data_IF_032150179743
#
_entry.id   IF_032150179743
#
_cell.length_a   1.000
_cell.length_b   1.000
_cell.length_c   1.000
_cell.angle_alpha   90.00
_cell.angle_beta   90.00
_cell.angle_gamma   90.00
#
_symmetry.space_group_name_H-M   'P 1'
#
loop_
_entity.id
_entity.type
_entity.pdbx_description
1 polymer ?
#
# COMPACT_ATOMS: atom_id res chain seq x y z
N UNK A 1 -3.12 39.47 -21.17
CA UNK A 1 -3.48 39.00 -20.48
C UNK A 1 -3.30 37.82 -20.21
N UNK A 2 -3.17 37.00 -19.03
CA UNK A 2 -2.52 35.94 -18.56
C UNK A 2 -3.54 34.62 -18.83
N UNK A 3 -2.98 34.00 -19.60
CA UNK A 3 -3.81 32.63 -20.16
C UNK A 3 -4.36 32.32 -19.00
N UNK A 4 -5.52 31.74 -18.63
CA UNK A 4 -6.43 30.84 -18.15
C UNK A 4 -5.83 29.52 -18.31
N UNK A 5 -4.84 28.86 -17.04
CA UNK A 5 -4.50 27.48 -17.45
C UNK A 5 -5.53 26.25 -17.21
N UNK A 6 -5.85 25.75 -18.16
CA UNK A 6 -6.81 24.72 -17.71
C UNK A 6 -5.65 23.47 -17.61
N UNK A 7 -6.39 22.93 -15.75
CA UNK A 7 -5.62 21.67 -15.36
C UNK A 7 -4.93 21.32 -14.12
N UNK A 8 -5.86 21.34 -13.09
CA UNK A 8 -5.53 21.21 -12.14
C UNK A 8 -6.78 21.84 -10.90
N UNK A 9 -7.29 20.64 -9.96
CA UNK A 9 -8.05 21.59 -9.05
C UNK A 9 -7.41 21.81 -7.62
N UNK A 10 -5.99 21.95 -7.48
CA UNK A 10 -5.05 22.61 -7.04
C UNK A 10 -4.52 23.79 -6.93
N UNK A 11 -4.92 25.03 -6.54
CA UNK A 11 -4.38 26.14 -6.42
C UNK A 11 -2.32 25.78 -6.45
N UNK A 12 -1.92 26.00 -7.68
CA UNK A 12 0.32 25.89 -7.71
C UNK A 12 0.45 27.06 -7.26
N UNK A 13 1.76 27.32 -6.59
CA UNK A 13 2.75 28.47 -6.08
C UNK A 13 2.44 29.86 -6.73
N UNK A 14 1.94 30.10 -7.65
CA UNK A 14 1.55 31.03 -8.78
C UNK A 14 -0.12 31.45 -8.57
N UNK A 15 -0.58 30.96 -8.77
CA UNK A 15 -2.05 31.26 -7.75
C UNK A 15 -2.05 31.77 -6.82
N UNK A 16 -1.04 31.16 -5.30
CA UNK A 16 -1.27 31.71 -4.46
C UNK A 16 -0.11 32.76 -4.36
N UNK A 17 0.94 33.01 -5.22
CA UNK A 17 1.35 34.32 -5.13
C UNK A 17 0.38 35.63 -5.48
N UNK A 18 -0.38 35.58 -6.42
CA UNK A 18 -1.63 36.49 -7.00
C UNK A 18 -2.82 36.43 -5.48
N UNK A 19 -2.78 35.33 -5.02
CA UNK A 19 -3.94 35.80 -4.00
C UNK A 19 -3.43 36.51 -2.90
N UNK A 20 -1.75 36.42 -2.72
CA UNK A 20 -1.28 37.37 -1.58
C UNK A 20 -1.25 38.31 -1.90
N UNK A 21 -0.71 39.15 -3.21
CA UNK A 21 -0.69 40.15 -3.56
C UNK A 21 -2.08 40.88 -3.45
N UNK A 22 -2.85 39.78 -4.16
CA UNK A 22 -4.44 40.83 -4.44
C UNK A 22 -5.03 41.16 -2.86
N UNK A 23 -5.01 40.10 -1.96
CA UNK A 23 -4.98 40.09 -0.36
C UNK A 23 -4.57 41.25 0.39
N UNK A 24 -3.58 41.76 0.23
CA UNK A 24 -2.85 42.86 0.45
C UNK A 24 -3.32 43.82 -0.16
N UNK A 25 -3.28 44.46 -1.33
CA UNK A 25 -3.99 45.66 -2.15
C UNK A 25 -5.70 45.63 -1.93
N UNK A 26 -6.42 44.58 -0.65
CA UNK A 26 -7.35 44.55 -0.21
C UNK A 26 -8.79 44.13 -1.28
N UNK A 27 -8.02 43.43 -2.34
CA UNK A 27 -9.00 42.71 -3.34
C UNK A 27 -10.03 41.85 -2.70
N UNK A 28 -11.66 42.11 -3.38
CA UNK A 28 -12.49 40.98 -3.22
C UNK A 28 -12.29 40.04 -3.37
N UNK A 29 -12.04 38.58 -3.14
CA UNK A 29 -12.02 37.18 -3.21
C UNK A 29 -12.84 36.87 -4.50
N UNK A 30 -14.50 37.31 -5.07
CA UNK A 30 -14.46 37.05 -6.56
C UNK A 30 -14.04 37.43 -7.56
N UNK A 31 -13.06 38.72 -7.38
CA UNK A 31 -11.88 39.34 -8.15
C UNK A 31 -10.89 38.61 -8.40
N UNK A 32 -10.65 38.15 -7.08
CA UNK A 32 -9.19 37.39 -7.20
C UNK A 32 -9.38 35.88 -8.05
N UNK A 33 -10.51 35.84 -7.66
CA UNK A 33 -10.94 34.25 -8.07
C UNK A 33 -11.05 34.03 -9.70
N UNK A 34 -11.49 35.17 -10.22
CA UNK A 34 -11.80 35.78 -12.08
C UNK A 34 -10.71 35.93 -12.64
N UNK A 35 -9.19 36.59 -12.09
CA UNK A 35 -8.36 36.44 -12.01
C UNK A 35 -7.48 35.50 -12.89
N UNK A 36 -7.28 34.38 -11.33
CA UNK A 36 -6.61 33.09 -11.78
C UNK A 36 -6.97 31.95 -12.06
N UNK A 37 -8.87 32.52 -12.65
CA UNK A 37 -9.25 31.26 -13.52
C UNK A 37 -9.92 30.71 -12.70
N UNK A 38 -9.92 30.60 -11.23
CA UNK A 38 -10.21 29.48 -10.43
C UNK A 38 -12.25 29.72 -9.89
N UNK A 39 -12.61 28.54 -9.14
CA UNK A 39 -13.61 29.34 -8.17
C UNK A 39 -13.57 29.90 -6.82
N UNK A 40 -14.78 30.75 -6.69
CA UNK A 40 -14.57 31.84 -5.70
C UNK A 40 -14.57 30.85 -4.32
N UNK A 41 -14.99 29.72 -4.20
CA UNK A 41 -14.91 28.81 -2.71
C UNK A 41 -13.62 28.31 -2.63
N UNK A 42 -12.80 28.04 -3.76
CA UNK A 42 -11.51 27.55 -3.49
C UNK A 42 -10.55 28.65 -3.08
N UNK A 43 -10.74 29.48 -3.39
CA UNK A 43 -9.79 30.88 -2.82
C UNK A 43 -10.26 31.33 -1.39
N UNK A 44 -11.32 31.25 -1.63
CA UNK A 44 -11.95 31.38 0.45
C UNK A 44 -11.67 30.88 1.18
N UNK A 45 -11.74 28.91 0.50
CA UNK A 45 -10.86 27.90 1.55
C UNK A 45 -9.77 28.08 1.38
N UNK A 46 -9.06 28.66 0.77
CA UNK A 46 -7.53 28.72 0.74
C UNK A 46 -7.23 29.59 2.01
N UNK A 47 -7.33 31.45 1.54
CA UNK A 47 -7.43 32.18 2.69
C UNK A 47 -7.48 32.05 3.83
N UNK A 48 -8.85 31.57 3.95
CA UNK A 48 -9.83 30.94 5.33
C UNK A 48 -8.65 29.70 5.93
N UNK A 49 -7.89 29.01 5.00
CA UNK A 49 -7.16 28.15 5.89
C UNK A 49 -6.02 28.15 6.47
N UNK A 50 -5.05 29.18 5.20
CA UNK A 50 -3.74 29.65 5.10
C UNK A 50 -3.20 30.99 5.87
N UNK A 51 -4.10 31.36 6.50
CA UNK A 51 -3.70 32.97 7.16
C UNK A 51 -2.80 32.54 8.19
N UNK A 52 -1.89 33.57 8.60
CA UNK A 52 -0.76 33.37 9.88
C UNK A 52 -1.61 34.08 10.80
N UNK A 53 -1.24 34.04 12.02
CA UNK A 53 -1.44 34.56 13.49
C UNK A 53 -2.30 35.87 13.46
N UNK A 54 -0.92 36.71 12.78
CA UNK A 54 -1.21 38.29 11.97
C UNK A 54 -1.88 38.05 11.10
N UNK A 55 -2.99 36.94 10.70
CA UNK A 55 -4.04 37.70 9.74
C UNK A 55 -3.44 37.79 8.77
N UNK A 56 -2.32 37.85 8.30
CA UNK A 56 -1.87 38.07 6.86
C UNK A 56 -1.66 36.84 6.21
N UNK A 57 -1.54 36.71 4.77
CA UNK A 57 -1.79 35.18 4.15
C UNK A 57 -0.49 35.52 2.88
N UNK A 58 0.40 34.41 3.45
CA UNK A 58 1.80 34.47 2.43
C UNK A 58 1.73 32.97 1.85
N UNK A 59 2.35 33.12 0.28
CA UNK A 59 2.10 32.41 -0.39
C UNK A 59 3.13 31.11 -0.22
N UNK A 60 4.16 31.32 0.10
CA UNK A 60 5.39 30.03 0.51
C UNK A 60 5.08 29.15 1.98
N UNK A 61 4.28 29.85 2.56
CA UNK A 61 3.58 29.06 3.48
C UNK A 61 2.73 28.51 3.67
N UNK A 62 1.21 29.03 2.69
CA UNK A 62 0.47 28.41 2.17
C UNK A 62 0.91 27.18 1.53
N UNK A 63 2.10 27.22 0.71
CA UNK A 63 2.76 25.98 0.21
C UNK A 63 3.17 25.17 0.88
N UNK A 64 3.66 25.38 2.29
CA UNK A 64 4.78 24.10 2.65
C UNK A 64 3.86 23.84 3.91
N UNK A 65 2.49 23.92 4.40
CA UNK A 65 1.16 23.72 4.64
C UNK A 65 0.30 22.50 3.72
N UNK A 66 0.38 23.17 3.02
CA UNK A 66 -0.32 22.21 2.15
C UNK A 66 0.42 21.01 1.28
N UNK A 67 1.46 21.44 1.75
CA UNK A 67 2.16 19.69 0.67
C UNK A 67 2.57 19.05 2.38
N UNK A 68 2.86 19.64 3.30
CA UNK A 68 2.79 18.96 4.79
C UNK A 68 1.60 18.43 4.84
N UNK A 69 0.17 19.09 5.03
CA UNK A 69 -1.00 18.00 4.81
C UNK A 69 -0.92 17.10 4.15
N UNK A 70 -0.70 17.45 2.77
CA UNK A 70 -1.19 16.17 1.67
C UNK A 70 -0.28 14.49 1.78
N UNK A 71 0.88 15.07 2.75
CA UNK A 71 1.60 13.85 2.90
C UNK A 71 0.62 13.17 4.26
N UNK A 72 -0.06 12.95 4.60
CA UNK A 72 -1.23 12.50 5.56
C UNK A 72 -0.60 10.98 6.07
N UNK A 73 0.88 10.66 6.59
CA UNK A 73 1.15 9.85 7.37
C UNK A 73 0.40 9.23 8.65
N UNK A 74 0.02 8.23 7.98
CA UNK A 74 -0.25 7.41 8.38
C UNK A 74 0.36 6.52 9.55
N UNK A 75 0.43 7.14 11.37
CA UNK A 75 1.12 6.32 12.11
C UNK A 75 1.04 4.84 11.61
N UNK A 76 2.24 3.89 12.19
CA UNK A 76 2.14 2.06 11.28
C UNK A 76 1.89 1.79 12.99
N UNK A 77 1.17 0.70 12.84
CA UNK A 77 0.95 0.01 14.21
C UNK A 77 2.60 -0.23 15.17
N UNK A 78 3.23 -1.15 14.53
CA UNK A 78 4.42 -1.39 14.89
C UNK A 78 5.42 -0.35 15.12
N UNK A 79 4.69 0.85 15.43
CA UNK A 79 5.93 1.87 16.44
C UNK A 79 5.56 1.57 17.93
N UNK A 80 4.72 1.04 18.15
CA UNK A 80 4.19 1.11 19.26
C UNK A 80 5.89 0.18 20.03
N UNK A 81 6.83 0.48 20.85
CA UNK A 81 8.22 -0.56 20.88
C UNK A 81 7.45 -1.64 21.76
N UNK A 82 6.69 -1.70 22.77
CA UNK A 82 6.30 -2.76 23.69
C UNK A 82 5.48 -3.61 22.58
N UNK A 83 4.68 -3.72 21.71
CA UNK A 83 4.12 -4.51 20.99
C UNK A 83 5.00 -5.09 19.99
N UNK A 84 6.29 -4.13 19.33
CA UNK A 84 7.02 -4.55 18.63
C UNK A 84 7.95 -5.79 19.14
N UNK A 85 8.65 -5.38 20.43
CA UNK A 85 9.27 -5.78 21.33
C UNK A 85 8.75 -7.69 21.46
N UNK A 86 7.55 -7.87 21.77
CA UNK A 86 6.47 -8.70 21.93
C UNK A 86 6.55 -9.37 20.87
N UNK A 87 6.36 -8.97 19.32
CA UNK A 87 6.77 -9.10 18.23
C UNK A 87 7.73 -10.22 17.99
N UNK A 88 8.85 -9.08 18.18
CA UNK A 88 10.15 -9.96 17.71
C UNK A 88 10.72 -10.95 19.04
N UNK A 89 10.63 -10.98 20.17
CA UNK A 89 10.46 -12.36 20.83
C UNK A 89 9.45 -13.28 20.82
N UNK A 90 8.62 -13.31 20.08
CA UNK A 90 7.50 -14.32 20.09
C UNK A 90 8.47 -14.92 18.30
N UNK A 91 8.93 -14.11 17.55
CA UNK A 91 9.29 -14.62 16.46
C UNK A 91 10.66 -15.21 16.87
N UNK A 92 11.44 -15.16 17.64
CA UNK A 92 12.91 -15.74 18.04
C UNK A 92 12.99 -16.67 18.72
N UNK A 93 11.25 -17.30 19.46
CA UNK A 93 10.83 -18.04 20.42
C UNK A 93 10.16 -19.08 18.70
N UNK A 94 10.42 -18.86 17.42
CA UNK A 94 10.44 -19.82 16.53
C UNK A 94 8.88 -19.87 15.73
N UNK A 95 7.81 -18.69 16.73
CA UNK A 95 6.51 -18.40 16.07
C UNK A 95 6.35 -17.73 14.41
N UNK A 96 5.33 -18.45 13.99
CA UNK A 96 4.93 -17.86 12.45
C UNK A 96 4.30 -16.40 13.29
N UNK A 97 4.07 -15.21 11.86
CA UNK A 97 3.19 -14.33 12.15
C UNK A 97 2.04 -14.33 12.59
N UNK A 98 1.19 -15.12 11.66
CA UNK A 98 -0.40 -15.64 11.80
C UNK A 98 -0.64 -16.01 13.33
N UNK A 99 0.29 -17.21 14.16
CA UNK A 99 0.31 -17.43 15.46
C UNK A 99 0.55 -16.44 16.18
N UNK A 100 1.62 -15.27 16.17
CA UNK A 100 1.68 -14.37 17.21
C UNK A 100 0.24 -13.26 16.83
N UNK A 101 -0.07 -13.06 16.12
CA UNK A 101 -1.34 -12.36 15.63
C UNK A 101 -2.50 -12.90 16.62
N UNK A 102 -2.64 -14.38 16.29
CA UNK A 102 -3.72 -14.89 17.50
C UNK A 102 -3.42 -15.08 18.79
N UNK A 103 -2.43 -15.17 18.97
CA UNK A 103 -2.22 -14.99 20.77
C UNK A 103 -2.64 -13.59 21.10
N UNK A 104 -1.66 -12.58 20.48
CA UNK A 104 -1.94 -11.34 20.69
C UNK A 104 -3.42 -10.88 20.99
N UNK A 105 -4.30 -11.46 19.80
CA UNK A 105 -5.80 -11.09 20.23
C UNK A 105 -6.34 -11.92 21.69
N UNK A 106 -5.79 -13.40 21.73
CA UNK A 106 -6.26 -13.56 23.09
C UNK A 106 -5.48 -13.42 24.45
N UNK A 107 -4.28 -12.87 24.40
CA UNK A 107 -3.99 -12.39 25.59
C UNK A 107 -4.23 -11.02 25.75
N UNK A 108 -4.55 -10.04 24.80
CA UNK A 108 -4.88 -8.47 25.22
C UNK A 108 -5.80 -8.09 24.22
N UNK A 109 -6.95 -8.99 24.83
CA UNK A 109 -8.07 -8.53 23.77
C UNK A 109 -8.47 -7.72 23.95
N UNK A 110 -8.03 -6.94 25.01
CA UNK A 110 -9.38 -5.61 25.51
C UNK A 110 -8.39 -4.32 25.35
N UNK A 111 -7.44 -4.49 24.75
CA UNK A 111 -6.13 -3.29 24.52
C UNK A 111 -5.99 -3.33 22.70
N UNK A 112 -6.46 -2.38 22.35
CA UNK A 112 -6.10 -2.46 20.51
C UNK A 112 -4.91 -1.88 20.50
N UNK A 113 -4.24 -1.48 21.65
CA UNK A 113 -2.53 -0.67 21.18
C UNK A 113 -1.41 -1.62 20.94
N UNK A 114 -2.00 -3.20 21.76
CA UNK A 114 -1.47 -4.35 21.20
C UNK A 114 -1.74 -5.92 20.70
N UNK A 115 -2.73 -4.88 19.61
CA UNK A 115 -3.29 -5.78 19.03
C UNK A 115 -2.81 -5.16 17.30
N UNK A 116 -2.25 -6.38 15.81
CA UNK A 116 -1.59 -6.06 15.05
C UNK A 116 -1.87 -7.49 13.89
N UNK A 117 -2.53 -7.20 13.01
CA UNK A 117 -2.64 -8.20 12.10
C UNK A 117 -1.34 -8.91 11.12
N UNK A 118 -1.27 -10.19 11.12
CA UNK A 118 -0.36 -10.51 10.33
C UNK A 118 0.20 -10.24 9.47
N UNK A 119 -0.91 -9.55 8.66
CA UNK A 119 -0.45 -8.83 7.03
C UNK A 119 0.57 -7.47 7.54
N UNK A 120 0.42 -6.64 8.75
CA UNK A 120 0.80 -6.00 8.93
C UNK A 120 2.15 -6.46 9.61
N UNK A 121 2.54 -7.43 9.61
CA UNK A 121 4.11 -8.39 10.62
C UNK A 121 4.29 -8.55 9.30
N UNK A 122 3.65 -8.86 8.67
CA UNK A 122 4.23 -9.47 7.00
C UNK A 122 5.15 -8.03 6.44
N UNK A 123 4.26 -6.98 5.96
CA UNK A 123 4.77 -5.87 5.49
C UNK A 123 5.93 -5.26 6.41
N UNK A 124 5.87 -5.23 7.96
CA UNK A 124 7.25 -4.32 8.16
C UNK A 124 8.23 -5.41 8.21
N UNK A 125 8.41 -6.68 7.97
CA UNK A 125 9.28 -7.57 7.73
C UNK A 125 9.82 -7.33 6.34
N UNK A 126 9.05 -7.49 5.01
CA UNK A 126 9.41 -7.12 3.85
C UNK A 126 9.52 -5.63 3.38
N UNK A 127 9.48 -4.20 4.00
CA UNK A 127 9.19 -3.25 3.49
C UNK A 127 10.09 -2.12 4.41
N UNK A 128 11.24 -2.12 4.05
CA UNK A 128 12.39 -0.72 4.27
C UNK A 128 11.44 -0.14 5.10
N UNK A 129 11.77 0.82 6.36
CA UNK A 129 10.99 1.53 7.11
C UNK A 129 9.42 1.85 7.68
N UNK A 130 9.31 0.56 7.43
CA UNK A 130 7.60 0.51 7.67
C UNK A 130 7.64 -0.65 9.16
N UNK A 131 7.28 0.18 10.21
CA UNK A 131 7.18 -0.48 11.62
C UNK A 131 8.89 -0.51 11.95
N UNK A 132 8.89 -0.44 13.19
CA UNK A 132 10.56 -0.80 14.19
C UNK A 132 11.09 -2.37 14.78
N UNK A 133 10.42 -3.36 13.52
CA UNK A 133 11.05 -4.52 13.68
C UNK A 133 11.98 -4.88 13.08
N UNK A 134 13.24 -5.52 13.88
CA UNK A 134 14.46 -5.93 13.16
C UNK A 134 14.61 -6.27 12.30
N UNK A 135 15.61 -5.71 11.15
CA UNK A 135 15.46 -6.46 10.19
C UNK A 135 15.69 -8.08 9.02
N UNK A 136 16.49 -9.14 10.58
CA UNK A 136 17.02 -10.06 10.38
C UNK A 136 15.80 -11.00 10.81
N UNK A 137 14.60 -10.74 11.23
CA UNK A 137 13.53 -11.68 12.02
C UNK A 137 12.98 -12.46 10.75
N UNK A 138 13.30 -11.81 9.23
CA UNK A 138 12.92 -12.83 8.01
C UNK A 138 13.08 -13.98 8.42
N UNK A 139 14.65 -14.60 8.82
CA UNK A 139 15.21 -15.66 9.03
C UNK A 139 14.52 -16.80 9.90
N UNK A 140 13.59 -16.20 10.53
CA UNK A 140 12.97 -17.39 12.05
C UNK A 140 11.47 -17.50 10.73
N UNK A 141 11.39 -16.95 10.02
CA UNK A 141 10.04 -17.49 8.88
C UNK A 141 10.60 -18.95 7.73
N UNK A 142 9.69 -19.86 7.99
CA UNK A 142 9.68 -21.10 7.23
C UNK A 142 10.63 -21.17 6.10
N UNK A 143 10.10 -19.97 5.56
CA UNK A 143 11.16 -19.91 3.67
C UNK A 143 12.01 -19.04 3.56
N UNK A 144 13.23 -18.61 4.80
CA UNK A 144 13.79 -17.73 5.08
C UNK A 144 14.12 -16.28 3.89
N UNK A 145 12.94 -16.00 3.47
CA UNK A 145 12.85 -15.30 2.64
C UNK A 145 12.61 -13.77 2.87
N UNK A 146 13.77 -12.93 2.59
CA UNK A 146 13.85 -11.67 2.66
C UNK A 146 12.60 -10.08 2.10
N UNK A 147 12.11 -10.86 0.95
CA UNK A 147 11.11 -10.51 0.20
C UNK A 147 10.18 -11.34 -0.16
N UNK A 148 8.61 -10.21 -0.11
CA UNK A 148 7.53 -11.38 -0.57
C UNK A 148 7.75 -11.66 -2.25
N UNK A 149 6.88 -12.41 -2.65
CA UNK A 149 6.69 -13.35 -4.06
C UNK A 149 5.13 -12.68 -4.12
N UNK A 150 5.26 -11.59 -5.14
CA UNK A 150 3.91 -11.57 -6.16
C UNK A 150 3.14 -12.18 -6.26
N UNK A 151 1.55 -12.26 -5.62
CA UNK A 151 0.62 -13.06 -6.19
C UNK A 151 -0.14 -12.86 -7.55
N UNK A 152 0.86 -13.52 -8.68
CA UNK A 152 0.41 -13.40 -9.96
C UNK A 152 1.34 -13.13 -11.38
N UNK A 153 3.01 -12.81 -10.42
CA UNK A 153 3.80 -12.88 -11.33
C UNK A 153 4.48 -14.26 -11.62
N UNK A 154 3.98 -15.14 -12.49
CA UNK A 154 4.69 -16.36 -13.44
C UNK A 154 5.61 -15.47 -14.54
N UNK A 155 6.54 -15.85 -14.08
CA UNK A 155 7.37 -15.15 -15.51
C UNK A 155 6.14 -15.66 -17.22
N UNK A 156 5.86 -14.35 -17.83
CA UNK A 156 5.61 -15.10 -18.80
C UNK A 156 6.11 -16.40 -19.95
N UNK A 157 5.44 -17.62 -19.89
CA UNK A 157 5.91 -18.67 -20.56
C UNK A 157 6.48 -19.80 -19.15
N UNK A 158 6.07 -19.81 -18.09
CA UNK A 158 6.65 -20.88 -17.33
C UNK A 158 5.91 -21.71 -16.72
N UNK A 159 4.24 -21.20 -17.36
CA UNK A 159 3.12 -22.21 -17.71
C UNK A 159 3.25 -23.06 -18.27
N UNK A 160 3.48 -24.31 -17.91
CA UNK A 160 3.48 -25.25 -18.71
C UNK A 160 5.24 -25.78 -19.46
N UNK A 161 6.04 -24.96 -18.69
CA UNK A 161 7.39 -25.18 -19.18
C UNK A 161 7.79 -26.56 -18.12
N UNK A 162 7.52 -27.03 -17.19
CA UNK A 162 7.66 -28.82 -16.94
C UNK A 162 7.34 -29.89 -17.60
N UNK A 163 5.95 -29.88 -18.39
CA UNK A 163 5.48 -30.30 -19.17
C UNK A 163 5.68 -30.44 -20.64
N UNK A 164 6.60 -29.95 -20.69
CA UNK A 164 6.78 -29.68 -22.05
C UNK A 164 7.57 -31.01 -23.17
N UNK A 165 7.75 -32.02 -22.18
CA UNK A 165 8.42 -33.24 -22.61
C UNK A 165 7.63 -33.66 -21.54
N UNK A 166 6.67 -33.90 -21.30
CA UNK A 166 5.58 -35.25 -20.81
C UNK A 166 4.77 -34.90 -21.87
N UNK A 167 4.37 -37.02 -21.95
CA UNK A 167 3.81 -37.59 -23.08
C UNK A 167 2.21 -37.62 -23.11
N UNK A 168 1.79 -36.63 -24.12
CA UNK A 168 0.60 -36.32 -24.88
C UNK A 168 -0.51 -37.40 -24.09
N UNK A 169 -1.94 -37.32 -24.48
CA UNK A 169 -2.53 -38.40 -24.06
C UNK A 169 -2.55 -39.17 -25.61
N UNK A 170 -2.37 -38.41 -26.29
CA UNK A 170 -2.53 -39.09 -27.94
C UNK A 170 -1.21 -40.03 -28.09
N UNK A 171 -0.39 -39.90 -27.14
CA UNK A 171 1.07 -40.36 -27.45
C UNK A 171 0.69 -41.79 -26.25
N UNK A 172 -0.18 -42.03 -25.41
CA UNK A 172 -0.34 -42.90 -24.87
C UNK A 172 -0.57 -44.18 -25.66
N UNK A 173 -0.17 -45.50 -25.40
CA UNK A 173 -0.15 -46.90 -25.74
C UNK A 173 -1.21 -47.34 -26.22
N UNK A 174 -1.70 -47.85 -26.54
CA UNK A 174 -3.20 -48.56 -27.20
C UNK A 174 -3.50 -49.67 -25.95
N UNK A 175 -2.50 -50.38 -25.59
CA UNK A 175 -3.15 -51.39 -24.70
C UNK A 175 -3.09 -50.94 -22.87
N UNK A 176 -2.70 -49.23 -22.93
CA UNK A 176 -3.36 -48.45 -21.98
C UNK A 176 -5.31 -48.25 -21.89
N UNK A 177 -5.57 -48.13 -22.89
CA UNK A 177 -7.12 -47.79 -23.22
C UNK A 177 -7.53 -49.24 -23.21
N UNK A 178 -7.31 -50.00 -23.02
CA UNK A 178 -7.93 -51.72 -23.01
C UNK A 178 -8.13 -51.97 -21.46
N UNK A 179 -6.76 -51.53 -21.01
CA UNK A 179 -7.19 -51.35 -18.99
C UNK A 179 -6.84 -52.96 -19.21
N UNK A 180 -5.82 -53.84 -19.94
CA UNK A 180 -6.33 -55.19 -19.92
C UNK A 180 -5.12 -55.83 -18.73
N UNK A 181 -4.57 -54.66 -18.26
CA UNK A 181 -3.22 -55.05 -17.54
C UNK A 181 -3.10 -54.48 -16.33
N UNK A 182 -3.33 -55.17 -15.29
CA UNK A 182 -3.26 -55.01 -13.85
C UNK A 182 -2.07 -53.50 -13.26
N UNK A 183 -2.72 -52.63 -13.36
CA UNK A 183 -1.54 -50.97 -13.53
C UNK A 183 -1.94 -49.66 -14.32
N UNK A 184 -3.16 -50.49 -15.27
CA UNK A 184 -3.85 -49.33 -15.84
C UNK A 184 -5.13 -49.29 -15.57
N UNK A 185 -5.86 -49.71 -14.27
CA UNK A 185 -6.94 -49.39 -13.64
C UNK A 185 -7.29 -48.18 -12.47
N UNK A 186 -5.57 -47.53 -12.39
CA UNK A 186 -5.33 -46.61 -11.45
C UNK A 186 -6.43 -45.07 -12.55
N UNK A 187 -7.73 -44.78 -11.57
CA UNK A 187 -8.40 -43.69 -12.42
C UNK A 187 -7.94 -42.55 -13.38
N UNK A 188 -8.07 -41.87 -14.46
CA UNK A 188 -8.29 -40.71 -15.03
C UNK A 188 -9.29 -39.93 -14.33
N UNK A 189 -8.11 -39.07 -13.18
CA UNK A 189 -9.22 -38.04 -12.19
C UNK A 189 -10.17 -37.12 -13.28
N UNK A 190 -11.20 -36.61 -13.42
CA UNK A 190 -11.82 -36.22 -14.12
C UNK A 190 -11.07 -34.32 -13.73
N UNK A 191 -11.01 -34.41 -15.39
CA UNK A 191 -11.37 -33.23 -15.66
C UNK A 191 -11.43 -32.96 -16.83
N UNK A 192 -13.12 -33.25 -17.32
CA UNK A 192 -14.10 -32.42 -18.39
C UNK A 192 -14.02 -31.00 -18.02
N UNK A 193 -13.30 -30.46 -19.27
CA UNK A 193 -13.95 -29.16 -19.59
C UNK A 193 -14.06 -28.97 -21.02
N UNK A 194 -15.50 -28.77 -21.39
CA UNK A 194 -16.51 -28.62 -22.28
C UNK A 194 -16.58 -29.46 -23.69
#
# INVERSE_FOLDING_TARGET
MPAVRPGSNRLDLVDRAVIMIRVREGAKVAAIAREIGRNRSVVWREIRRNRCADGTYQADVAQIRTHQRARRPKAFRLQNPDLAKYVEDAMDDGWSPKLVSLVLEETFGHDESMQVSHETIYQSLYVQGRGELRKDLYRCLSTSRSKRVPRGERPRGAAGQHYKDAPKISERPAEADDRAVPGHWESQCFCQAA
#
